data_IF_832219113967
#
_entry.id   IF_832219113967
#
_cell.length_a   1.000
_cell.length_b   1.000
_cell.length_c   1.000
_cell.angle_alpha   90.00
_cell.angle_beta   90.00
_cell.angle_gamma   90.00
#
_symmetry.space_group_name_H-M   'P 1'
#
loop_
_entity.id
_entity.type
_entity.pdbx_description
1 polymer ?
#
# COMPACT_ATOMS: atom_id res chain seq x y z
N UNK A 1 12.14 -12.98 10.81
CA UNK A 1 11.01 -12.58 10.31
C UNK A 1 9.31 -13.03 10.39
N UNK A 2 8.76 -12.82 11.48
CA UNK A 2 7.30 -13.71 11.06
C UNK A 2 6.52 -13.47 10.03
N UNK A 3 6.97 -12.07 9.06
CA UNK A 3 6.25 -11.56 7.95
C UNK A 3 6.69 -12.42 6.88
N UNK A 4 8.39 -12.52 6.84
CA UNK A 4 9.11 -13.07 5.77
C UNK A 4 8.65 -14.62 5.72
N UNK A 5 8.59 -15.40 7.23
CA UNK A 5 7.91 -16.68 7.33
C UNK A 5 6.44 -16.85 7.20
N UNK A 6 5.33 -15.86 7.36
CA UNK A 6 4.06 -16.30 6.87
C UNK A 6 4.29 -15.61 5.46
N UNK A 7 5.20 -15.07 4.89
CA UNK A 7 5.25 -14.93 3.36
C UNK A 7 5.55 -15.92 2.35
N UNK A 8 6.72 -16.81 2.63
CA UNK A 8 6.81 -17.98 1.60
C UNK A 8 6.22 -19.47 2.10
N UNK A 9 5.41 -19.65 3.84
CA UNK A 9 5.30 -20.57 3.74
C UNK A 9 3.75 -20.60 3.77
N UNK A 10 3.03 -19.47 3.67
CA UNK A 10 1.35 -19.51 3.69
C UNK A 10 0.48 -19.87 4.71
N UNK A 11 0.65 -19.89 6.22
CA UNK A 11 0.65 -20.70 7.13
C UNK A 11 -1.34 -20.21 6.93
N UNK A 12 -1.75 -21.08 7.10
CA UNK A 12 -3.29 -21.73 7.70
C UNK A 12 -3.22 -20.26 8.68
N UNK A 13 -4.93 -20.06 8.69
CA UNK A 13 -5.22 -19.09 9.64
C UNK A 13 -4.91 -19.21 11.28
N UNK A 14 -4.74 -19.86 11.80
CA UNK A 14 -4.25 -20.28 13.44
C UNK A 14 -2.75 -20.01 13.52
N UNK A 15 -1.68 -20.59 12.50
CA UNK A 15 -0.75 -20.39 12.59
C UNK A 15 -0.11 -18.60 12.18
N UNK A 16 -1.15 -17.98 11.56
CA UNK A 16 -1.27 -16.73 11.37
C UNK A 16 -1.13 -16.07 12.30
N UNK A 17 -2.45 -15.97 12.96
CA UNK A 17 -2.78 -15.77 14.32
C UNK A 17 -1.82 -15.67 15.35
N UNK A 18 -1.05 -16.81 15.60
CA UNK A 18 -0.10 -17.06 16.34
C UNK A 18 1.41 -16.07 16.00
N UNK A 19 1.62 -16.31 14.23
CA UNK A 19 2.77 -15.08 14.20
C UNK A 19 2.51 -13.92 14.48
N UNK A 20 1.18 -13.86 14.18
CA UNK A 20 0.72 -12.43 14.47
C UNK A 20 1.63 -11.51 16.32
N UNK A 21 0.21 -12.25 16.92
CA UNK A 21 0.42 -12.30 18.33
C UNK A 21 1.87 -12.37 19.13
N UNK A 22 2.84 -13.13 18.82
CA UNK A 22 4.36 -13.31 18.78
C UNK A 22 4.64 -11.98 18.05
N UNK A 23 4.46 -11.16 17.55
CA UNK A 23 5.20 -9.75 16.71
C UNK A 23 4.06 -9.08 17.54
N UNK A 24 3.33 -8.86 18.60
CA UNK A 24 2.70 -7.89 19.02
C UNK A 24 1.79 -7.06 17.52
N UNK A 25 1.41 -7.71 16.32
CA UNK A 25 0.32 -7.45 15.61
C UNK A 25 -0.73 -8.37 15.58
N UNK A 26 -1.87 -7.73 14.99
CA UNK A 26 -3.18 -8.66 14.88
C UNK A 26 -2.98 -9.16 13.72
N UNK A 27 -3.84 -9.91 13.46
CA UNK A 27 -3.73 -11.32 12.14
C UNK A 27 -4.02 -10.23 10.79
N UNK A 28 -4.98 -8.77 11.06
CA UNK A 28 -4.66 -8.43 9.85
C UNK A 28 -3.89 -7.53 8.85
N UNK A 29 -2.88 -7.47 10.33
CA UNK A 29 -1.74 -6.54 10.11
C UNK A 29 -0.77 -7.10 9.86
N UNK A 30 -0.06 -8.01 10.41
CA UNK A 30 0.30 -9.54 9.70
C UNK A 30 0.09 -9.43 8.22
N UNK A 31 -1.43 -9.76 7.99
CA UNK A 31 -1.75 -9.82 6.33
C UNK A 31 -1.44 -8.76 4.90
N UNK A 32 -1.50 -7.01 5.74
CA UNK A 32 -1.23 -6.04 5.56
C UNK A 32 0.16 -6.33 5.00
N UNK A 33 1.35 -6.82 6.37
CA UNK A 33 2.89 -6.90 6.28
C UNK A 33 3.18 -7.71 5.40
N UNK A 34 2.19 -8.87 5.16
CA UNK A 34 2.66 -10.14 4.14
C UNK A 34 2.78 -9.78 2.57
N UNK A 35 1.68 -8.75 2.40
CA UNK A 35 1.05 -8.37 1.89
C UNK A 35 1.77 -7.04 0.69
N UNK A 36 2.58 -6.64 1.45
CA UNK A 36 3.57 -5.40 1.69
C UNK A 36 4.89 -6.00 1.17
N UNK A 37 5.29 -7.11 1.80
CA UNK A 37 6.77 -7.71 2.33
C UNK A 37 6.37 -9.17 0.49
N UNK A 38 5.51 -8.94 -0.14
CA UNK A 38 4.95 -9.59 -1.03
C UNK A 38 5.57 -8.49 -2.45
N UNK A 39 4.79 -7.07 -2.39
CA UNK A 39 5.36 -6.42 -3.22
C UNK A 39 6.97 -5.54 -3.63
N UNK A 40 7.23 -5.68 -2.45
CA UNK A 40 9.00 -5.51 -2.54
C UNK A 40 9.37 -5.70 -1.62
N UNK A 41 8.93 -6.30 -0.43
CA UNK A 41 10.20 -7.37 0.23
C UNK A 41 10.15 -6.13 1.89
N UNK A 42 11.77 -5.55 2.04
CA UNK A 42 12.23 -4.72 3.33
C UNK A 42 11.52 -3.34 3.06
N UNK A 43 11.79 -2.81 1.91
CA UNK A 43 11.29 -1.20 1.48
C UNK A 43 9.64 -1.38 2.32
N UNK A 44 8.52 -2.37 1.38
CA UNK A 44 7.80 -2.13 1.04
C UNK A 44 6.90 -2.29 2.70
N UNK A 45 8.30 -3.27 3.43
CA UNK A 45 7.27 -3.24 5.22
C UNK A 45 8.10 -2.18 6.03
N UNK A 46 9.08 -1.05 5.74
CA UNK A 46 9.31 0.25 6.51
C UNK A 46 8.69 1.05 5.86
N UNK A 47 7.77 1.39 4.55
CA UNK A 47 6.73 2.46 4.45
C UNK A 47 5.68 1.52 5.16
N UNK A 48 5.17 0.71 4.98
CA UNK A 48 4.16 0.14 6.20
C UNK A 48 3.99 0.68 7.18
N UNK A 49 5.30 0.48 8.29
CA UNK A 49 5.52 0.24 9.55
C UNK A 49 5.77 2.24 9.78
N UNK A 50 5.90 2.52 9.06
CA UNK A 50 6.41 4.38 9.22
C UNK A 50 7.25 4.84 9.82
N UNK A 51 8.37 3.65 9.54
CA UNK A 51 9.67 4.29 10.63
C UNK A 51 10.49 4.92 9.83
N UNK A 52 9.61 5.45 8.48
CA UNK A 52 11.28 6.68 7.68
C UNK A 52 10.32 8.02 8.12
N UNK A 53 11.07 8.54 8.05
CA UNK A 53 10.79 10.13 8.11
C UNK A 53 11.59 10.63 6.88
N UNK A 54 10.76 11.59 6.21
CA UNK A 54 11.33 12.12 4.67
C UNK A 54 11.80 13.17 5.03
N UNK A 55 13.13 13.75 4.23
CA UNK A 55 13.68 14.80 4.55
C UNK A 55 13.22 15.98 3.82
N UNK A 56 12.82 16.63 4.26
CA UNK A 56 12.22 18.13 3.66
C UNK A 56 12.33 18.23 1.92
N UNK A 57 13.55 17.27 1.93
CA UNK A 57 14.50 17.70 0.13
C UNK A 57 13.44 16.90 -0.85
N UNK A 58 13.30 15.46 -0.08
CA UNK A 58 12.44 14.51 -0.78
C UNK A 58 10.83 15.10 -0.53
N UNK A 59 10.67 15.19 0.47
CA UNK A 59 9.16 15.96 -0.13
C UNK A 59 9.15 16.84 -0.92
N UNK A 60 10.18 17.74 -1.04
CA UNK A 60 10.17 19.01 -2.13
C UNK A 60 10.36 17.90 -3.64
N UNK A 61 11.08 16.94 -4.07
CA UNK A 61 11.05 16.17 -4.98
C UNK A 61 10.10 15.58 -5.27
N UNK A 62 9.14 15.03 -4.20
CA UNK A 62 8.09 13.82 -4.31
C UNK A 62 6.62 14.75 -4.74
N UNK A 63 6.73 16.53 -4.16
CA UNK A 63 5.56 17.37 -4.57
C UNK A 63 5.48 17.72 -6.25
N UNK A 64 6.88 17.78 -6.51
CA UNK A 64 7.48 17.98 -7.98
C UNK A 64 6.82 16.74 -8.76
N UNK A 65 7.54 15.86 -8.71
CA UNK A 65 6.57 14.19 -9.08
C UNK A 65 5.46 14.40 -9.57
N UNK A 66 4.82 14.39 -8.36
CA UNK A 66 3.22 14.63 -8.22
C UNK A 66 2.65 15.52 -8.66
N UNK A 67 3.06 16.96 -9.39
CA UNK A 67 2.90 17.58 -10.00
C UNK A 67 2.82 17.21 -11.99
N UNK A 68 4.47 16.54 -11.94
CA UNK A 68 4.44 16.29 -13.44
C UNK A 68 3.69 14.75 -13.42
N UNK A 69 3.15 13.69 -12.84
CA UNK A 69 2.71 12.48 -12.80
C UNK A 69 1.19 12.70 -13.50
N UNK A 70 0.53 14.10 -14.09
CA UNK A 70 -0.73 14.57 -14.43
C UNK A 70 -0.59 15.33 -15.56
N UNK A 71 -1.07 15.34 -16.15
CA UNK A 71 -1.38 16.38 -17.11
C UNK A 71 -1.93 17.87 -16.47
N UNK A 72 -2.34 18.70 -16.58
CA UNK A 72 -3.38 20.02 -16.74
C UNK A 72 -4.51 19.32 -16.71
N UNK A 73 -5.59 18.86 -15.49
CA UNK A 73 -6.59 18.35 -15.67
C UNK A 73 -7.06 16.96 -15.09
N UNK A 74 -6.37 16.50 -15.48
CA UNK A 74 -6.28 14.47 -14.73
C UNK A 74 -5.53 14.31 -13.60
N UNK A 75 -5.32 15.69 -12.66
CA UNK A 75 -4.91 15.10 -11.42
C UNK A 75 -5.69 15.10 -10.43
N UNK A 76 -5.52 14.00 -9.78
CA UNK A 76 -6.92 13.74 -8.70
C UNK A 76 -6.67 14.85 -7.51
N UNK A 77 -7.23 15.09 -6.69
CA UNK A 77 -7.08 15.97 -5.59
C UNK A 77 -6.23 15.71 -4.67
N UNK A 78 -5.19 15.38 -4.46
CA UNK A 78 -3.86 14.42 -3.40
C UNK A 78 -3.91 15.47 -2.11
N UNK A 79 -4.48 15.12 -1.54
CA UNK A 79 -3.93 15.43 -0.16
C UNK A 79 -2.96 15.35 0.79
N UNK A 80 -1.75 15.88 0.75
CA UNK A 80 -1.08 15.64 1.58
C UNK A 80 -0.89 15.39 3.17
N UNK A 81 -0.93 14.36 3.56
CA UNK A 81 -0.88 14.17 5.32
C UNK A 81 0.24 13.81 6.12
N UNK A 82 1.32 14.87 6.22
CA UNK A 82 2.49 14.62 6.59
C UNK A 82 3.39 14.19 5.70
N UNK A 83 4.39 13.20 6.42
CA UNK A 83 5.85 12.73 6.62
C UNK A 83 5.48 11.57 5.15
N UNK A 84 5.34 12.27 3.91
CA UNK A 84 5.71 11.40 2.82
C UNK A 84 4.00 10.51 2.05
N UNK A 85 3.00 10.81 2.67
CA UNK A 85 1.92 10.40 2.31
C UNK A 85 0.65 11.47 1.73
N UNK A 86 0.16 10.63 0.49
CA UNK A 86 -0.86 11.70 -0.23
C UNK A 86 -1.87 10.99 -0.37
N UNK A 87 -3.45 11.17 0.33
CA UNK A 87 -4.23 10.67 0.66
C UNK A 87 -5.42 11.30 -1.24
N UNK A 88 -6.31 10.65 -1.47
CA UNK A 88 -7.10 11.17 -2.44
C UNK A 88 -8.35 11.31 -1.48
N UNK A 89 -8.68 12.18 -1.57
CA UNK A 89 -10.09 12.32 -0.99
C UNK A 89 -11.29 11.94 -1.95
N UNK A 90 -11.80 10.53 -1.51
CA UNK A 90 -13.20 10.37 -1.87
C UNK A 90 -13.23 8.87 -2.71
N UNK A 91 -11.93 8.81 -2.71
CA UNK A 91 -11.05 7.29 -3.23
C UNK A 91 -10.32 6.78 -2.08
N UNK A 92 -10.78 6.01 -1.55
CA UNK A 92 -10.51 5.31 -0.66
C UNK A 92 -8.86 4.80 -0.93
N UNK A 93 -8.02 5.98 -1.24
CA UNK A 93 -6.87 5.20 -1.82
C UNK A 93 -5.11 6.42 -1.20
N UNK A 94 -4.52 5.85 -0.86
CA UNK A 94 -3.12 6.94 -0.47
C UNK A 94 -2.04 6.05 -1.40
N UNK A 95 -1.09 7.31 -1.25
CA UNK A 95 0.31 6.92 -1.79
C UNK A 95 1.14 6.91 -1.19
N UNK A 96 2.19 6.26 -0.72
CA UNK A 96 2.83 6.54 0.25
C UNK A 96 4.45 6.59 -0.45
N UNK A 97 5.28 7.66 -0.24
CA UNK A 97 6.67 7.74 -0.76
C UNK A 97 7.48 6.60 0.50
N UNK A 98 8.61 5.91 -0.90
CA UNK A 98 9.85 5.42 -0.15
C UNK A 98 11.14 6.25 0.14
N UNK A 99 11.93 6.07 0.74
CA UNK A 99 13.04 6.49 0.96
C UNK A 99 13.88 6.74 -0.64
N UNK A 100 13.82 5.33 -1.18
CA UNK A 100 14.30 5.16 -2.81
C UNK A 100 13.92 6.37 -3.53
N UNK A 101 12.67 6.82 -3.47
CA UNK A 101 12.09 7.92 -4.46
C UNK A 101 10.69 6.95 -5.00
N UNK A 102 10.15 6.00 -4.62
CA UNK A 102 9.05 4.81 -5.08
C UNK A 102 8.16 5.34 -4.44
N UNK A 103 6.54 4.92 -5.15
CA UNK A 103 5.42 5.58 -4.71
C UNK A 103 4.83 3.87 -4.58
N UNK A 104 4.45 3.90 -3.30
CA UNK A 104 3.82 2.78 -2.74
C UNK A 104 2.47 3.42 -2.99
N UNK A 105 1.45 2.43 -3.51
CA UNK A 105 -0.37 2.38 -3.68
C UNK A 105 -1.04 1.58 -2.15
N UNK A 106 -1.30 2.22 -1.35
CA UNK A 106 -2.30 1.78 -0.49
C UNK A 106 -3.73 2.19 -0.54
N UNK A 107 -4.82 1.45 -0.84
CA UNK A 107 -6.08 1.01 -0.20
C UNK A 107 -6.51 0.82 0.89
N UNK A 108 -8.04 1.80 1.78
CA UNK A 108 -8.77 1.90 2.86
C UNK A 108 -9.23 0.67 2.71
N UNK A 109 -9.28 -1.02 3.12
CA UNK A 109 -10.32 -1.47 3.19
C UNK A 109 -10.62 -1.97 5.07
N UNK A 110 -11.91 -1.57 5.29
CA UNK A 110 -12.07 -2.27 6.55
C UNK A 110 -11.71 -1.24 7.54
N UNK A 111 -11.71 0.10 6.99
CA UNK A 111 -10.98 1.11 7.81
C UNK A 111 -9.90 0.91 8.09
N UNK A 112 -8.60 0.31 6.92
CA UNK A 112 -7.30 0.13 7.10
C UNK A 112 -6.97 -0.17 6.18
N UNK A 113 -5.42 0.86 6.25
CA UNK A 113 -4.68 1.12 4.93
C UNK A 113 -3.67 -0.22 4.52
N UNK A 114 -4.06 -0.99 3.23
CA UNK A 114 -3.33 -2.09 2.65
C UNK A 114 -2.97 -1.31 1.47
N UNK A 115 -1.86 -2.41 1.23
CA UNK A 115 -0.96 -2.31 0.36
C UNK A 115 -1.83 -2.41 -0.91
N UNK A 116 -2.09 -1.77 -2.09
CA UNK A 116 -2.78 -2.07 -3.38
C UNK A 116 -2.02 -2.60 -4.37
N UNK A 117 -1.04 -2.15 -4.65
CA UNK A 117 -0.03 -3.19 -5.54
C UNK A 117 0.93 -2.62 -5.55
N UNK A 118 2.84 -3.21 -6.45
CA UNK A 118 3.51 -3.07 -6.30
C UNK A 118 4.01 -1.31 -6.71
N UNK A 119 5.72 -1.18 -6.09
CA UNK A 119 5.83 0.53 -6.08
C UNK A 119 6.14 0.79 -7.29
N UNK A 120 5.68 1.91 -7.81
CA UNK A 120 6.20 2.44 -9.01
C UNK A 120 6.76 3.90 -8.74
N UNK A 121 7.84 4.12 -9.93
CA UNK A 121 8.62 5.39 -9.90
C UNK A 121 7.42 6.43 -10.20
N UNK A 122 6.56 6.57 -10.96
CA UNK A 122 5.57 6.89 -11.16
C UNK A 122 4.50 7.06 -10.34
N UNK A 123 3.96 7.99 -9.65
CA UNK A 123 2.74 8.15 -8.57
C UNK A 123 1.00 8.16 -9.47
N UNK A 124 0.98 8.08 -10.74
CA UNK A 124 -0.10 7.78 -11.69
C UNK A 124 -0.07 6.22 -11.90
N UNK A 125 1.06 5.97 -12.66
CA UNK A 125 1.07 4.55 -12.02
C UNK A 125 0.84 3.77 -10.97
N UNK A 126 1.24 4.32 -10.19
CA UNK A 126 1.47 3.58 -8.37
C UNK A 126 -0.59 3.61 -8.31
N UNK A 127 -0.86 4.82 -8.75
CA UNK A 127 -3.07 4.78 -8.19
C UNK A 127 -3.58 4.22 -9.36
N UNK A 128 -3.04 4.17 -10.33
CA UNK A 128 -3.86 3.43 -11.26
C UNK A 128 -3.71 1.83 -11.49
N UNK A 129 -2.34 1.36 -10.96
CA UNK A 129 -2.50 -0.10 -10.41
C UNK A 129 -3.22 -0.44 -9.48
N UNK A 130 -3.38 0.45 -8.34
CA UNK A 130 -4.35 0.60 -6.94
C UNK A 130 -5.90 0.13 -7.65
N UNK A 131 -6.51 1.44 -8.53
CA UNK A 131 -7.45 0.73 -8.73
C UNK A 131 -7.68 -0.11 -9.81
N UNK A 132 -6.81 -0.43 -10.46
CA UNK A 132 -6.86 -1.97 -11.48
C UNK A 132 -6.77 -3.12 -10.66
N UNK A 133 -5.98 -3.09 -9.63
CA UNK A 133 -5.74 -4.31 -8.54
C UNK A 133 -7.31 -4.36 -7.61
N UNK A 134 -8.11 -3.15 -7.82
CA UNK A 134 -9.46 -3.12 -6.78
C UNK A 134 -10.40 -3.72 -7.48
N UNK A 135 -10.48 -3.28 -8.61
CA UNK A 135 -11.83 -4.44 -9.49
C UNK A 135 -11.44 -5.43 -9.47
N UNK A 136 -10.05 -5.92 -9.74
CA UNK A 136 -10.19 -7.68 -9.31
C UNK A 136 -10.67 -8.39 -8.69
N UNK A 137 -10.90 -8.00 -7.39
CA UNK A 137 -11.36 -8.26 -5.86
C UNK A 137 -12.98 -8.64 -6.47
N UNK A 138 -13.57 -7.53 -7.23
CA UNK A 138 -15.07 -7.69 -6.93
C UNK A 138 -16.05 -8.73 -8.23
N UNK A 139 -15.28 -9.74 -9.17
CA UNK A 139 -16.08 -10.20 -9.64
C UNK A 139 -15.73 -12.08 -9.99
N UNK A 140 -16.11 -13.16 -8.73
CA UNK A 140 -16.21 -14.05 -8.82
C UNK A 140 -17.33 -14.63 -7.72
N UNK A 141 -18.80 -13.72 -7.45
CA UNK A 141 -19.62 -14.47 -6.89
C UNK A 141 -20.78 -14.36 -6.95
N UNK A 142 -21.38 -15.49 -8.49
CA UNK A 142 -22.51 -15.86 -8.95
C UNK A 142 -22.45 -17.17 -8.59
N UNK A 143 -23.17 -17.51 -7.66
CA UNK A 143 -23.61 -18.67 -7.26
C UNK A 143 -25.54 -18.49 -8.68
N UNK A 144 -25.41 -19.61 -8.95
CA UNK A 144 -27.10 -20.08 -10.13
C UNK A 144 -27.13 -21.33 -10.42
N UNK A 145 -27.72 -21.74 -9.35
CA UNK A 145 -28.61 -22.92 -9.70
C UNK A 145 -28.78 -23.90 -11.10
N UNK A 146 -28.57 -25.08 -11.11
CA UNK A 146 -29.47 -26.20 -11.68
C UNK A 146 -29.02 -27.30 -11.22
#
# INVERSE_FOLDING_TARGET
>A
DAVRLAADARPDARVGARLASGSGRTPADLDAAVRAWRYGGVPALAVLDEEWAPAPEDLGRARVRLDEAWEAGERPALRANGRARWTVPGADLQLRLDRDGRWWPYRKERGRWVPAGPADDDPAGALAGAEEGGAADGTSGTGTAI
#
